data_IF_898893923609
#
_entry.id   IF_898893923609
#
_cell.length_a   1.000
_cell.length_b   1.000
_cell.length_c   1.000
_cell.angle_alpha   90.00
_cell.angle_beta   90.00
_cell.angle_gamma   90.00
#
_symmetry.space_group_name_H-M   'P 1'
#
loop_
_entity.id
_entity.type
_entity.pdbx_description
1 polymer ?
#
# COMPACT_ATOMS: atom_id res chain seq x y z
N UNK A 1 -2.06 58.23 66.01
CA UNK A 1 -2.84 58.36 64.82
C UNK A 1 -1.80 57.83 63.32
N UNK A 2 -2.29 56.10 63.25
CA UNK A 2 -1.47 55.06 62.84
C UNK A 2 -2.09 55.49 61.46
N UNK A 3 -1.24 56.01 60.58
CA UNK A 3 -1.78 55.59 58.70
C UNK A 3 -1.44 53.95 58.28
N UNK A 4 -2.54 53.45 57.92
CA UNK A 4 -2.44 52.14 57.06
C UNK A 4 -1.89 52.41 55.89
N UNK A 5 -0.97 51.54 55.60
CA UNK A 5 -0.57 51.74 54.28
C UNK A 5 -1.06 50.27 53.27
N UNK A 6 -1.97 50.42 52.88
CA UNK A 6 -1.89 49.18 51.91
C UNK A 6 -1.40 49.17 50.94
N UNK A 7 -0.72 47.27 50.57
CA UNK A 7 0.10 47.29 49.48
C UNK A 7 -0.61 46.61 48.67
N UNK A 8 -0.88 47.10 47.56
CA UNK A 8 -1.35 46.55 46.25
C UNK A 8 0.00 45.41 45.65
N UNK A 9 -0.39 44.33 45.87
CA UNK A 9 0.84 43.63 45.21
C UNK A 9 0.43 42.84 43.88
N UNK A 10 0.44 44.26 42.56
CA UNK A 10 0.15 43.93 41.61
C UNK A 10 0.97 41.77 41.22
N UNK A 11 0.12 41.09 40.55
CA UNK A 11 0.44 39.65 40.56
C UNK A 11 0.49 39.80 39.04
N UNK A 12 1.31 40.14 38.14
CA UNK A 12 1.87 39.97 36.70
C UNK A 12 2.30 38.27 36.64
N UNK A 13 1.39 37.69 36.24
CA UNK A 13 1.24 36.29 35.57
C UNK A 13 1.67 35.93 34.36
N UNK A 14 3.26 36.01 34.58
CA UNK A 14 4.10 35.35 33.41
C UNK A 14 3.46 34.41 32.72
N UNK A 15 3.21 34.05 31.53
CA UNK A 15 2.71 32.73 30.50
C UNK A 15 4.37 32.68 29.84
N UNK A 16 4.72 32.14 30.19
CA UNK A 16 5.89 31.29 29.41
C UNK A 16 5.63 30.37 28.75
N UNK A 17 5.28 30.56 28.07
CA UNK A 17 5.21 29.39 26.60
C UNK A 17 6.73 28.93 26.11
N UNK A 18 6.66 28.00 26.70
CA UNK A 18 7.41 26.64 26.70
C UNK A 18 7.88 26.63 24.81
N UNK A 19 7.59 27.10 24.05
CA UNK A 19 8.34 26.61 22.70
C UNK A 19 9.19 25.39 22.84
N UNK A 20 9.23 24.03 22.95
CA UNK A 20 9.54 23.17 22.72
C UNK A 20 9.51 22.59 20.86
N UNK A 21 11.03 23.15 21.13
CA UNK A 21 11.91 23.19 19.71
C UNK A 21 12.46 21.44 19.66
N UNK A 22 11.45 20.76 19.56
CA UNK A 22 11.87 19.32 18.97
C UNK A 22 12.22 19.38 17.36
N UNK A 23 13.77 19.50 17.98
CA UNK A 23 15.04 19.10 16.82
C UNK A 23 14.69 17.78 16.75
N UNK A 24 13.81 17.32 15.63
CA UNK A 24 13.56 16.12 14.88
C UNK A 24 15.15 16.32 14.08
N UNK A 25 16.35 15.84 14.52
CA UNK A 25 17.26 15.30 13.21
C UNK A 25 17.08 14.09 12.76
N UNK A 26 16.95 14.32 11.74
CA UNK A 26 15.95 12.89 10.67
C UNK A 26 17.29 11.82 10.48
N UNK A 27 17.88 11.39 11.45
CA UNK A 27 18.57 10.52 11.13
C UNK A 27 17.91 9.64 9.52
N UNK A 28 17.84 10.04 8.32
CA UNK A 28 17.69 9.26 7.47
C UNK A 28 17.80 7.84 7.40
N UNK A 29 17.48 6.94 8.77
CA UNK A 29 17.87 5.46 8.87
C UNK A 29 17.19 4.93 7.13
N UNK A 30 18.00 4.42 6.27
CA UNK A 30 17.81 3.64 5.39
C UNK A 30 16.60 2.99 5.96
N UNK A 31 15.67 3.11 5.45
CA UNK A 31 14.16 2.42 5.91
C UNK A 31 14.51 1.58 4.86
N UNK A 32 14.10 0.06 5.13
CA UNK A 32 14.51 -1.38 4.03
C UNK A 32 13.23 -1.26 3.66
N UNK A 33 13.32 -0.95 1.94
CA UNK A 33 12.24 -0.42 1.22
C UNK A 33 11.54 -1.62 1.40
N UNK A 34 10.30 -1.28 2.11
CA UNK A 34 9.06 -1.87 2.24
C UNK A 34 8.69 -3.50 1.24
N UNK A 35 8.61 -4.20 2.03
CA UNK A 35 8.75 -5.63 0.84
C UNK A 35 7.52 -6.21 0.63
N UNK A 36 6.69 -7.09 -0.15
CA UNK A 36 5.81 -7.74 -0.20
C UNK A 36 6.54 -9.36 -1.32
N UNK A 37 6.36 -10.00 -0.73
CA UNK A 37 7.30 -11.70 -1.18
C UNK A 37 5.80 -12.53 -1.28
N UNK A 38 5.37 -12.33 -2.33
CA UNK A 38 3.49 -13.71 -2.63
C UNK A 38 4.44 -14.68 -2.71
N UNK A 39 3.48 -15.84 -2.02
CA UNK A 39 4.04 -17.31 -2.50
C UNK A 39 2.92 -17.70 -3.68
N UNK A 40 3.14 -17.85 -4.56
CA UNK A 40 2.37 -18.43 -5.70
C UNK A 40 2.49 -20.32 -5.52
N UNK A 41 1.72 -20.33 -4.19
CA UNK A 41 1.55 -22.10 -4.05
C UNK A 41 0.65 -22.66 -5.46
N UNK A 42 0.74 -24.29 -5.47
CA UNK A 42 -0.04 -25.11 -6.16
C UNK A 42 -1.59 -24.90 -5.78
N UNK A 43 -1.60 -24.84 -4.58
CA UNK A 43 -2.88 -25.25 -4.16
C UNK A 43 -3.77 -23.72 -4.71
N UNK A 44 -3.11 -22.34 -4.69
CA UNK A 44 -3.84 -21.29 -4.47
C UNK A 44 -3.68 -20.52 -6.36
N UNK A 45 -3.06 -21.62 -7.07
CA UNK A 45 -3.59 -21.85 -8.30
C UNK A 45 -4.67 -22.54 -8.73
N UNK A 46 -5.39 -23.26 -7.92
CA UNK A 46 -6.30 -24.09 -8.41
C UNK A 46 -7.28 -23.50 -7.54
N UNK A 47 -7.20 -22.37 -7.20
CA UNK A 47 -8.65 -21.95 -6.61
C UNK A 47 -9.43 -21.00 -7.87
N UNK A 48 -10.98 -20.83 -7.85
CA UNK A 48 -11.61 -19.91 -8.14
C UNK A 48 -11.11 -18.16 -8.24
N UNK A 49 -11.07 -17.36 -9.67
CA UNK A 49 -10.49 -16.54 -9.62
C UNK A 49 -10.82 -15.53 -8.98
N UNK A 50 -12.17 -15.55 -7.98
CA UNK A 50 -12.66 -14.58 -6.83
C UNK A 50 -11.83 -14.96 -5.91
N UNK A 51 -11.44 -16.60 -5.64
CA UNK A 51 -11.10 -16.38 -4.23
C UNK A 51 -9.62 -16.34 -4.07
N UNK A 52 -9.04 -16.37 -5.52
CA UNK A 52 -7.67 -16.26 -5.67
C UNK A 52 -7.25 -14.51 -5.52
N UNK A 53 -8.37 -13.47 -6.50
CA UNK A 53 -8.40 -12.75 -5.93
C UNK A 53 -8.23 -12.07 -4.63
N UNK A 54 -9.48 -12.19 -3.84
CA UNK A 54 -9.49 -11.71 -2.19
C UNK A 54 -8.16 -12.43 -1.56
N UNK A 55 -7.65 -14.11 -1.83
CA UNK A 55 -6.37 -14.47 -1.20
C UNK A 55 -5.03 -13.35 -1.31
N UNK A 56 -5.00 -13.03 -2.59
CA UNK A 56 -4.20 -12.01 -3.08
C UNK A 56 -4.02 -10.47 -2.37
N UNK A 57 -5.34 -10.24 -2.28
CA UNK A 57 -5.47 -8.44 -2.07
C UNK A 57 -5.35 -8.70 -0.22
N UNK A 58 -5.74 -10.08 -0.29
CA UNK A 58 -5.51 -10.04 1.83
C UNK A 58 -4.14 -10.26 1.98
N UNK A 59 -3.49 -10.91 1.27
CA UNK A 59 -1.75 -11.19 1.46
C UNK A 59 -0.97 -9.63 1.35
N UNK A 60 -1.37 -8.93 0.50
CA UNK A 60 -1.08 -7.59 0.19
C UNK A 60 -1.30 -6.44 1.60
N UNK A 61 -2.77 -6.96 1.75
CA UNK A 61 -2.79 -5.46 2.59
C UNK A 61 -2.15 -5.92 3.95
N UNK A 62 -1.71 -7.54 4.22
CA UNK A 62 -1.18 -8.03 5.85
C UNK A 62 0.45 -7.60 5.40
N UNK A 63 0.86 -7.62 4.10
CA UNK A 63 2.31 -7.10 3.65
C UNK A 63 2.62 -6.02 4.15
N UNK A 64 4.36 -5.64 4.18
CA UNK A 64 4.81 -3.96 4.77
C UNK A 64 4.83 -2.96 4.12
N UNK A 65 4.57 -3.52 2.12
CA UNK A 65 4.38 -3.14 1.39
C UNK A 65 2.71 -2.14 1.76
N UNK A 66 1.76 -3.32 1.93
CA UNK A 66 0.23 -2.52 1.94
C UNK A 66 -0.01 -1.39 3.51
N UNK A 67 0.64 -2.02 4.36
CA UNK A 67 0.45 -1.27 5.73
C UNK A 67 1.38 0.17 4.96
N UNK A 68 2.54 0.06 4.56
CA UNK A 68 3.30 1.42 3.94
C UNK A 68 1.98 2.42 3.17
N UNK A 69 1.92 1.90 2.19
CA UNK A 69 0.77 2.25 1.49
C UNK A 69 -0.41 3.09 2.00
N UNK A 70 -1.40 2.36 2.78
CA UNK A 70 -1.86 2.66 3.60
C UNK A 70 -1.81 3.78 4.30
N UNK A 71 -0.59 3.84 5.17
CA UNK A 71 -0.25 4.91 6.14
C UNK A 71 -0.06 6.14 5.21
N UNK A 72 0.78 6.04 3.95
CA UNK A 72 1.27 6.81 3.12
C UNK A 72 -0.05 7.33 2.62
N UNK A 73 -1.36 6.79 2.31
CA UNK A 73 -2.80 7.64 1.89
C UNK A 73 -3.53 8.65 3.03
N UNK A 74 -3.46 7.50 3.82
CA UNK A 74 -3.68 8.37 5.69
C UNK A 74 -3.52 9.89 5.62
N UNK A 75 -1.76 10.08 5.38
CA UNK A 75 -0.68 11.55 5.15
C UNK A 75 -0.95 12.13 3.97
N UNK A 76 -1.04 11.40 2.70
CA UNK A 76 -2.11 12.41 2.24
C UNK A 76 -3.32 13.24 2.38
N UNK A 77 -3.88 12.50 2.90
CA UNK A 77 -5.51 13.11 3.50
C UNK A 77 -5.66 13.63 4.21
N UNK A 78 -4.91 13.58 5.21
CA UNK A 78 -4.47 14.69 6.45
C UNK A 78 -3.54 15.37 6.08
N UNK A 79 -2.75 15.91 5.67
CA UNK A 79 -1.77 17.00 4.61
C UNK A 79 -2.62 18.00 3.89
N UNK A 80 -3.54 17.06 3.09
CA UNK A 80 -4.45 17.74 1.97
C UNK A 80 -5.10 18.59 2.83
N UNK A 81 -6.06 18.13 4.08
CA UNK A 81 -6.89 19.12 5.30
C UNK A 81 -5.63 19.97 5.26
N UNK A 82 -4.84 20.19 6.09
CA UNK A 82 -4.15 21.37 6.32
C UNK A 82 -3.57 22.19 5.12
N UNK A 83 -3.18 21.56 4.27
CA UNK A 83 -3.00 22.75 2.67
C UNK A 83 -4.87 24.17 2.65
N UNK A 84 -5.82 22.67 2.88
CA UNK A 84 -7.19 23.40 2.77
C UNK A 84 -7.41 24.75 3.80
N UNK A 85 -6.65 24.42 4.97
CA UNK A 85 -6.94 25.39 6.41
C UNK A 85 -5.65 26.33 5.95
N UNK A 86 -4.88 26.17 5.64
CA UNK A 86 -3.34 27.29 5.46
C UNK A 86 -4.44 27.70 4.20
N UNK A 87 -4.38 27.37 3.08
CA UNK A 87 -5.25 28.56 2.12
C UNK A 87 -6.61 29.34 2.75
N UNK A 88 -7.59 28.60 3.40
CA UNK A 88 -8.52 29.68 3.85
C UNK A 88 -8.26 30.53 5.08
N UNK A 89 -7.10 30.56 6.06
CA UNK A 89 -6.29 31.55 6.87
C UNK A 89 -5.63 32.51 6.09
N UNK A 90 -4.83 31.95 5.22
CA UNK A 90 -4.13 33.06 4.21
C UNK A 90 -5.00 34.08 3.57
N UNK A 91 -6.57 33.63 3.59
CA UNK A 91 -7.51 34.98 2.89
C UNK A 91 -8.68 35.75 3.86
N UNK A 92 -8.23 35.13 5.38
CA UNK A 92 -8.75 35.96 6.28
C UNK A 92 -7.25 36.97 7.19
N UNK A 93 -6.18 36.56 6.74
CA UNK A 93 -5.13 37.54 7.29
C UNK A 93 -5.36 38.77 6.47
N UNK A 94 -5.23 39.96 7.33
CA UNK A 94 -5.01 41.63 6.33
C UNK A 94 -3.52 41.79 6.63
N UNK A 95 -3.06 41.20 7.56
CA UNK A 95 -1.66 41.34 8.14
C UNK A 95 -0.70 41.30 6.70
N UNK A 96 -0.09 42.11 6.44
CA UNK A 96 0.82 41.48 5.19
C UNK A 96 1.95 40.60 5.39
N UNK A 97 2.49 40.63 6.61
CA UNK A 97 3.89 39.80 7.07
C UNK A 97 3.35 38.70 7.59
N UNK A 98 1.94 38.61 8.07
CA UNK A 98 1.46 37.26 8.30
C UNK A 98 1.22 36.57 7.31
N UNK A 99 0.43 37.48 6.71
CA UNK A 99 0.69 36.66 5.05
C UNK A 99 1.59 35.95 4.50
N UNK A 100 2.73 36.59 4.64
CA UNK A 100 4.09 36.20 3.47
C UNK A 100 4.21 34.87 4.52
N UNK A 101 4.82 34.91 5.82
CA UNK A 101 4.74 33.73 6.71
C UNK A 101 4.04 32.53 6.48
N UNK A 102 2.41 32.80 6.14
CA UNK A 102 1.79 31.74 5.72
C UNK A 102 1.85 31.04 4.67
N UNK A 103 2.36 31.84 3.73
CA UNK A 103 2.88 31.41 2.38
C UNK A 103 3.30 30.68 2.35
N UNK A 104 4.98 31.06 3.08
CA UNK A 104 6.24 30.42 2.73
C UNK A 104 5.91 28.87 3.36
N UNK A 105 5.09 29.30 4.90
CA UNK A 105 4.34 27.90 5.03
C UNK A 105 3.80 27.32 4.16
N UNK A 106 2.83 27.53 3.56
CA UNK A 106 1.85 26.98 2.43
C UNK A 106 2.69 26.37 1.75
N UNK A 107 3.95 26.67 0.78
CA UNK A 107 4.52 26.17 0.28
C UNK A 107 5.49 24.88 0.87
N UNK A 108 5.96 25.10 1.93
CA UNK A 108 6.43 23.90 2.86
C UNK A 108 5.54 22.65 2.67
N UNK A 109 4.21 22.94 3.13
CA UNK A 109 3.36 21.84 3.10
C UNK A 109 3.35 21.38 1.80
N UNK A 110 2.75 22.45 0.83
CA UNK A 110 3.16 21.82 -0.60
C UNK A 110 4.06 21.02 -1.36
N UNK A 111 5.46 21.31 -0.85
CA UNK A 111 6.42 20.29 -0.98
C UNK A 111 6.27 18.90 -0.31
N UNK A 112 5.86 18.82 0.93
CA UNK A 112 5.95 17.80 1.80
C UNK A 112 4.87 16.60 1.50
N UNK A 113 3.69 17.38 0.65
CA UNK A 113 2.23 17.08 0.50
C UNK A 113 3.11 16.36 -1.47
N UNK A 114 3.69 17.04 -2.08
CA UNK A 114 4.55 16.27 -3.42
C UNK A 114 5.27 14.86 -3.13
N UNK A 115 6.03 14.98 -1.96
CA UNK A 115 6.86 13.92 -1.71
C UNK A 115 5.88 12.84 -1.27
N UNK A 116 4.83 12.73 -0.61
CA UNK A 116 4.01 11.67 -0.31
C UNK A 116 3.42 11.38 -1.35
N UNK A 117 2.62 12.06 -2.05
CA UNK A 117 2.42 11.78 -3.77
C UNK A 117 3.07 10.94 -4.14
N UNK A 118 4.47 11.29 -4.45
CA UNK A 118 5.83 10.81 -4.91
C UNK A 118 5.68 9.03 -4.35
N UNK A 119 6.05 8.95 -3.02
CA UNK A 119 6.22 8.09 -2.51
C UNK A 119 5.02 6.80 -2.80
N UNK A 120 4.03 7.52 -2.85
CA UNK A 120 2.23 6.55 -3.34
C UNK A 120 2.60 5.67 -4.17
N UNK A 121 3.17 6.55 -5.51
CA UNK A 121 3.38 6.50 -6.95
C UNK A 121 4.37 5.00 -6.46
N UNK A 122 5.46 5.64 -5.86
CA UNK A 122 6.46 4.06 -5.81
C UNK A 122 5.89 2.92 -5.07
N UNK A 123 5.16 3.44 -4.26
CA UNK A 123 4.67 1.90 -3.47
C UNK A 123 3.74 1.32 -4.61
N UNK A 124 2.58 2.16 -5.18
CA UNK A 124 1.87 1.28 -6.07
C UNK A 124 3.00 0.85 -7.28
N UNK A 125 3.83 1.38 -7.85
CA UNK A 125 4.76 0.56 -8.96
C UNK A 125 5.03 -0.52 -8.20
N UNK A 126 5.81 -0.85 -7.41
CA UNK A 126 6.15 -1.74 -6.66
C UNK A 126 5.39 -2.84 -6.54
N UNK A 127 4.26 -2.81 -5.63
CA UNK A 127 2.82 -3.50 -5.54
C UNK A 127 2.48 -3.82 -7.23
N UNK A 128 2.38 -3.32 -8.24
CA UNK A 128 1.81 -3.42 -9.72
C UNK A 128 2.55 -4.77 -10.22
N UNK A 129 4.51 -4.31 -10.14
CA UNK A 129 5.44 -5.22 -10.29
C UNK A 129 5.51 -6.73 -9.78
N UNK A 130 5.44 -6.30 -8.36
CA UNK A 130 5.71 -7.50 -7.68
C UNK A 130 4.20 -8.54 -7.75
N UNK A 131 2.99 -8.36 -8.29
CA UNK A 131 2.10 -8.87 -8.40
C UNK A 131 1.73 -9.44 -10.32
N UNK A 132 2.62 -8.72 -11.15
CA UNK A 132 2.81 -9.31 -12.33
C UNK A 132 4.15 -10.46 -12.23
N UNK A 133 4.71 -10.47 -11.27
CA UNK A 133 5.72 -11.55 -11.26
C UNK A 133 4.91 -12.72 -10.61
N UNK A 134 4.40 -12.86 -9.56
CA UNK A 134 3.50 -13.36 -8.98
C UNK A 134 2.87 -13.70 -10.23
N UNK A 135 2.01 -13.14 -10.92
CA UNK A 135 1.26 -13.95 -12.35
C UNK A 135 2.17 -14.35 -13.13
N UNK A 136 3.47 -14.32 -13.45
CA UNK A 136 3.98 -14.86 -14.55
C UNK A 136 4.71 -16.34 -13.83
N UNK A 137 4.97 -16.22 -12.57
CA UNK A 137 5.39 -17.34 -12.23
C UNK A 137 3.87 -18.48 -12.04
N UNK A 138 2.94 -18.15 -11.51
CA UNK A 138 1.55 -18.86 -12.33
C UNK A 138 1.15 -19.21 -13.23
N UNK A 139 1.66 -18.67 -14.08
CA UNK A 139 1.64 -18.75 -15.70
C UNK A 139 2.41 -20.14 -16.25
N UNK A 140 3.78 -20.04 -15.47
CA UNK A 140 5.24 -20.51 -15.76
C UNK A 140 4.78 -22.78 -15.03
N UNK A 141 4.01 -22.03 -13.71
CA UNK A 141 3.68 -23.69 -12.99
C UNK A 141 2.55 -24.42 -14.14
N UNK A 142 1.83 -23.55 -14.75
CA UNK A 142 0.33 -23.90 -15.58
C UNK A 142 0.93 -24.46 -16.82
N UNK A 143 1.94 -24.00 -17.34
CA UNK A 143 2.16 -24.84 -18.55
C UNK A 143 2.62 -25.49 -19.14
N UNK A 144 3.29 -26.28 -17.52
CA UNK A 144 3.34 -27.61 -17.92
C UNK A 144 2.32 -28.84 -18.10
N UNK A 145 1.10 -28.10 -17.22
CA UNK A 145 -0.06 -28.91 -17.26
C UNK A 145 -0.55 -29.09 -19.02
N UNK A 146 -0.39 -27.75 -19.61
CA UNK A 146 -0.97 -27.59 -20.77
C UNK A 146 -0.11 -28.35 -22.09
N UNK A 147 1.06 -28.71 -21.94
CA UNK A 147 1.79 -29.22 -22.65
C UNK A 147 2.13 -30.66 -22.61
N UNK A 148 1.40 -31.36 -21.44
CA UNK A 148 1.64 -32.54 -21.19
C UNK A 148 0.59 -33.29 -20.93
N UNK A 149 -0.28 -34.21 -21.31
CA UNK A 149 -1.39 -35.06 -20.93
C UNK A 149 -0.41 -35.40 -19.65
N UNK A 150 -0.93 -35.21 -18.52
CA UNK A 150 -0.25 -35.79 -17.62
C UNK A 150 -0.55 -37.27 -17.51
N UNK A 151 0.78 -37.70 -17.27
CA UNK A 151 0.48 -39.54 -16.44
C UNK A 151 -0.70 -40.25 -16.85
N UNK A 152 -1.52 -39.61 -15.86
CA UNK A 152 -2.82 -40.39 -15.33
C UNK A 152 -3.69 -39.92 -17.07
N UNK A 153 -3.72 -38.99 -17.52
CA UNK A 153 -4.87 -38.27 -18.55
C UNK A 153 -3.99 -39.63 -20.04
N UNK A 154 -2.97 -39.97 -20.17
CA UNK A 154 -2.10 -40.33 -21.75
C UNK A 154 -2.41 -41.72 -20.96
N UNK A 155 -2.53 -42.66 -20.08
CA UNK A 155 -2.51 -43.62 -19.57
C UNK A 155 -3.93 -44.20 -19.54
N UNK A 156 -4.90 -42.78 -19.54
CA UNK A 156 -6.70 -43.12 -19.76
C UNK A 156 -6.50 -43.34 -21.32
N UNK A 157 -6.15 -42.12 -22.41
CA UNK A 157 -6.23 -42.61 -23.37
C UNK A 157 -5.83 -44.02 -24.22
N UNK A 158 -4.93 -44.60 -23.61
CA UNK A 158 -4.35 -45.56 -23.95
C UNK A 158 -4.99 -46.57 -24.23
N UNK A 159 -5.82 -46.79 -22.52
CA UNK A 159 -6.78 -47.50 -22.00
C UNK A 159 -8.07 -47.60 -23.29
N UNK A 160 -8.47 -46.62 -23.30
CA UNK A 160 -9.44 -46.10 -24.22
C UNK A 160 -9.33 -46.73 -25.21
N UNK A 161 -8.25 -46.20 -26.26
CA UNK A 161 -7.93 -46.73 -27.24
C UNK A 161 -7.81 -47.88 -27.54
N UNK A 162 -6.71 -48.70 -26.85
CA UNK A 162 -7.06 -49.83 -26.61
C UNK A 162 -8.57 -50.82 -26.75
N UNK A 163 -9.31 -50.29 -25.63
CA UNK A 163 -10.88 -50.80 -25.73
C UNK A 163 -11.84 -50.31 -27.15
N UNK A 164 -11.07 -49.50 -27.91
CA UNK A 164 -11.92 -49.25 -29.31
C UNK A 164 -11.21 -50.29 -30.19
N UNK A 165 -10.12 -50.31 -30.25
CA UNK A 165 -9.46 -51.52 -31.12
C UNK A 165 -10.12 -53.10 -30.59
N UNK A 166 -10.25 -53.59 -29.34
CA UNK A 166 -10.66 -54.73 -28.81
C UNK A 166 -12.07 -54.71 -29.45
N UNK A 167 -12.50 -53.75 -29.49
CA UNK A 167 -14.07 -53.55 -29.70
C UNK A 167 -14.21 -53.80 -31.49
N UNK A 168 -13.88 -52.78 -32.21
CA UNK A 168 -13.85 -52.99 -33.62
C UNK A 168 -13.07 -54.54 -34.21
N UNK A 169 -12.31 -55.37 -33.58
CA UNK A 169 -11.54 -56.31 -33.37
C UNK A 169 -13.03 -57.55 -33.51
N UNK A 170 -13.69 -57.22 -32.50
CA UNK A 170 -14.66 -58.68 -31.72
C UNK A 170 -15.93 -58.15 -32.79
N UNK A 171 -16.51 -57.24 -33.82
CA UNK A 171 -17.16 -56.63 -34.51
C UNK A 171 -16.91 -57.40 -35.59
N UNK A 172 -15.42 -57.33 -36.16
CA UNK A 172 -15.20 -57.92 -37.68
C UNK A 172 -15.02 -59.77 -37.06
N UNK A 173 -15.00 -60.02 -36.23
CA UNK A 173 -15.15 -61.44 -36.08
C UNK A 173 -16.42 -61.85 -35.80
N UNK A 174 -17.71 -61.32 -35.81
CA UNK A 174 -19.10 -61.34 -36.32
C UNK A 174 -19.37 -61.56 -37.10
N UNK A 175 -19.17 -60.87 -38.55
CA UNK A 175 -19.27 -60.77 -39.39
C UNK A 175 -18.53 -62.15 -40.42
#
# INVERSE_FOLDING_TARGET
MLMYVENHFVRTGGIAAAIFFMTLSGLAADTPNPSWTPKSSERLIKLPMNYLKKSIDQDFNNSQLGRELGETEKNITAKGGTLRDLQATIKQVEKPEMKMELQHQLLNEKRAFIDLMSRKVELKRQHVNTKLKMFEDMMEKLAPEKRGVSPGRAELIDKQRAARTRFSKSLADVD
#
